data_IF_728684189323
#
_entry.id   IF_728684189323
#
_cell.length_a   1.000
_cell.length_b   1.000
_cell.length_c   1.000
_cell.angle_alpha   90.00
_cell.angle_beta   90.00
_cell.angle_gamma   90.00
#
_symmetry.space_group_name_H-M   'P 1'
#
loop_
_entity.id
_entity.type
_entity.pdbx_description
1 polymer ?
#
# COMPACT_ATOMS: atom_id res chain seq x y z
N UNK A 1 28.11 -23.34 6.64
CA UNK A 1 28.20 -22.17 5.43
C UNK A 1 27.23 -22.66 3.97
N UNK A 2 26.33 -21.68 4.11
CA UNK A 2 25.27 -22.28 2.48
C UNK A 2 26.26 -21.65 1.26
N UNK A 3 26.25 -22.50 0.42
CA UNK A 3 26.66 -22.25 -0.68
C UNK A 3 26.03 -21.13 -1.54
N UNK A 4 26.93 -20.28 -1.95
CA UNK A 4 26.40 -19.06 -2.69
C UNK A 4 25.52 -19.22 -3.78
N UNK A 5 25.37 -20.40 -4.18
CA UNK A 5 24.96 -20.60 -5.70
C UNK A 5 23.39 -20.89 -4.99
N UNK A 6 23.35 -21.53 -4.04
CA UNK A 6 21.84 -21.58 -3.71
C UNK A 6 20.93 -20.34 -3.16
N UNK A 7 21.38 -19.24 -3.79
CA UNK A 7 20.12 -18.26 -3.50
C UNK A 7 18.84 -18.33 -4.35
N UNK A 8 18.30 -18.72 -3.61
CA UNK A 8 16.65 -19.43 -3.94
C UNK A 8 15.94 -18.23 -4.19
N UNK A 9 15.94 -17.98 -5.75
CA UNK A 9 15.90 -16.73 -6.28
C UNK A 9 13.80 -17.01 -5.86
N UNK A 10 13.84 -16.06 -4.68
CA UNK A 10 12.27 -16.16 -4.55
C UNK A 10 11.66 -14.98 -5.57
N UNK A 11 11.06 -15.80 -6.03
CA UNK A 11 10.52 -15.37 -7.48
C UNK A 11 9.05 -15.05 -6.37
N UNK A 12 8.78 -13.72 -5.68
CA UNK A 12 7.74 -12.72 -5.29
C UNK A 12 6.80 -12.94 -6.70
N UNK A 13 5.76 -14.00 -6.37
CA UNK A 13 4.45 -13.62 -6.99
C UNK A 13 4.06 -12.22 -6.88
N UNK A 14 4.04 -11.45 -8.18
CA UNK A 14 3.89 -10.36 -8.42
C UNK A 14 2.50 -10.68 -8.78
N UNK A 15 1.68 -10.76 -7.88
CA UNK A 15 -0.30 -10.72 -7.75
C UNK A 15 -0.76 -9.53 -7.67
N UNK A 16 -0.60 -8.50 -8.65
CA UNK A 16 -1.73 -7.46 -8.55
C UNK A 16 -3.01 -7.64 -8.37
N UNK A 17 -3.81 -7.49 -8.03
CA UNK A 17 -5.11 -7.80 -7.79
C UNK A 17 -5.82 -5.87 -8.46
N UNK A 18 -6.35 -6.70 -9.48
CA UNK A 18 -7.00 -5.26 -9.90
C UNK A 18 -8.60 -5.09 -9.80
N UNK A 19 -9.81 -4.29 -9.56
CA UNK A 19 -10.73 -4.18 -9.69
C UNK A 19 -11.18 -3.15 -11.15
N UNK A 20 -11.88 -3.18 -11.58
CA UNK A 20 -12.38 -2.49 -12.73
C UNK A 20 -13.75 -1.55 -11.82
N UNK A 21 -13.53 -0.33 -11.33
CA UNK A 21 -14.18 0.50 -10.80
C UNK A 21 -15.29 1.33 -11.78
N UNK A 22 -14.68 2.20 -12.86
CA UNK A 22 -15.85 2.36 -14.00
C UNK A 22 -14.80 2.01 -15.41
N UNK A 23 -15.87 2.18 -16.37
CA UNK A 23 -15.31 1.75 -17.93
C UNK A 23 -14.25 2.45 -18.43
N UNK A 24 -12.99 1.09 -18.47
CA UNK A 24 -11.94 1.46 -18.34
C UNK A 24 -11.29 1.61 -17.79
N UNK A 25 -11.36 1.51 -16.43
CA UNK A 25 -10.14 2.24 -15.02
C UNK A 25 -10.48 1.11 -14.03
N UNK A 26 -9.01 0.63 -13.83
CA UNK A 26 -8.70 -0.22 -12.71
C UNK A 26 -8.01 0.33 -11.76
N UNK A 27 -8.29 -0.29 -10.92
CA UNK A 27 -7.50 -0.01 -9.57
C UNK A 27 -6.80 -1.26 -8.88
N UNK A 28 -5.29 -1.39 -8.83
CA UNK A 28 -5.29 -2.07 -8.05
C UNK A 28 -4.91 -1.94 -6.36
N UNK A 29 -5.62 -2.95 -5.63
CA UNK A 29 -6.38 -2.54 -4.08
C UNK A 29 -5.31 -3.20 -3.51
N UNK A 30 -3.98 -4.13 -3.31
CA UNK A 30 -2.79 -4.69 -2.74
C UNK A 30 -2.07 -4.17 -2.93
N UNK A 31 -0.91 -4.06 -1.46
CA UNK A 31 0.54 -3.92 -1.66
C UNK A 31 1.38 -5.10 -1.65
N UNK A 32 2.29 -5.09 -2.24
CA UNK A 32 3.14 -6.81 -2.43
C UNK A 32 4.02 -6.13 -1.33
N UNK A 33 4.83 -7.80 -0.64
CA UNK A 33 5.83 -7.42 0.15
C UNK A 33 7.24 -6.63 -0.30
N UNK A 34 7.15 -6.82 -1.44
CA UNK A 34 8.47 -6.51 -2.21
C UNK A 34 8.37 -4.97 -2.64
N UNK A 35 7.48 -4.34 -2.64
CA UNK A 35 6.91 -2.97 -2.65
C UNK A 35 7.12 -1.89 -1.30
N UNK A 36 7.31 -2.70 0.02
CA UNK A 36 7.24 -2.47 1.14
C UNK A 36 9.19 -2.69 1.42
N UNK A 37 8.82 -3.77 1.96
CA UNK A 37 10.23 -4.42 2.29
C UNK A 37 11.33 -4.90 1.28
N UNK A 38 12.46 -4.58 1.61
CA UNK A 38 13.73 -5.40 0.44
C UNK A 38 14.52 -6.49 1.65
N UNK A 39 14.56 -7.32 0.59
CA UNK A 39 15.61 -8.12 1.56
C UNK A 39 16.55 -8.42 2.00
N UNK A 40 16.84 -6.94 1.88
CA UNK A 40 18.52 -6.75 2.24
C UNK A 40 18.41 -6.42 4.12
N UNK A 41 17.46 -5.68 4.37
CA UNK A 41 17.36 -5.10 6.04
C UNK A 41 17.62 -6.23 6.75
N UNK A 42 17.33 -7.37 6.20
CA UNK A 42 17.38 -8.74 7.93
C UNK A 42 19.17 -8.66 7.73
N UNK A 43 19.58 -8.58 6.09
CA UNK A 43 21.33 -9.04 6.01
C UNK A 43 21.60 -7.59 7.12
N UNK A 44 21.46 -6.62 6.41
CA UNK A 44 21.44 -5.12 7.05
C UNK A 44 22.07 -5.12 8.72
N UNK A 45 20.83 -5.96 9.25
CA UNK A 45 20.53 -5.63 10.57
C UNK A 45 21.51 -6.68 10.95
N UNK A 46 21.61 -8.02 10.58
CA UNK A 46 22.64 -9.10 10.97
C UNK A 46 24.34 -8.35 10.47
N UNK A 47 24.33 -7.82 9.86
CA UNK A 47 25.87 -7.51 9.74
C UNK A 47 26.60 -6.16 10.71
N UNK A 48 25.27 -5.21 11.43
CA UNK A 48 25.24 -4.36 12.18
C UNK A 48 25.58 -4.83 13.50
N UNK A 49 25.07 -6.16 14.42
CA UNK A 49 24.95 -7.30 15.05
C UNK A 49 26.85 -7.34 14.79
N UNK A 50 26.41 -8.28 14.04
CA UNK A 50 28.22 -8.83 14.44
C UNK A 50 29.05 -7.64 13.93
N UNK A 51 29.20 -6.45 13.72
CA UNK A 51 30.00 -5.79 13.79
C UNK A 51 30.58 -5.06 15.54
N UNK A 52 28.79 -4.77 16.29
CA UNK A 52 28.91 -4.55 17.32
C UNK A 52 29.51 -5.35 18.33
N UNK A 53 29.27 -6.60 18.15
CA UNK A 53 30.19 -7.56 18.37
C UNK A 53 31.17 -8.07 18.69
N UNK A 54 32.10 -7.59 17.66
CA UNK A 54 33.48 -7.63 17.30
C UNK A 54 33.63 -6.46 17.65
N UNK A 55 33.17 -5.18 18.17
CA UNK A 55 33.90 -4.29 18.95
C UNK A 55 33.41 -4.59 20.14
N UNK A 56 32.72 -4.97 20.84
CA UNK A 56 32.14 -5.72 22.20
C UNK A 56 33.42 -6.28 22.62
N UNK A 57 34.11 -7.45 21.75
CA UNK A 57 34.39 -8.70 22.08
C UNK A 57 35.83 -8.16 22.22
N UNK A 58 36.50 -6.65 21.14
CA UNK A 58 37.84 -6.43 21.42
C UNK A 58 37.85 -5.34 22.83
N UNK A 59 36.74 -4.80 23.05
CA UNK A 59 37.06 -4.19 24.20
C UNK A 59 37.24 -5.28 25.30
N UNK A 60 36.41 -6.43 25.59
CA UNK A 60 36.49 -7.35 26.42
C UNK A 60 37.74 -7.61 26.26
N UNK A 61 38.69 -7.82 25.58
CA UNK A 61 39.83 -8.51 25.80
C UNK A 61 40.88 -7.46 26.14
N UNK A 62 40.73 -5.98 26.15
CA UNK A 62 41.26 -5.35 26.81
C UNK A 62 41.41 -5.16 27.87
N UNK A 63 39.68 -5.32 28.86
CA UNK A 63 39.27 -5.54 30.12
C UNK A 63 40.18 -6.92 30.96
N UNK A 64 40.08 -7.60 30.02
CA UNK A 64 40.52 -9.40 30.61
C UNK A 64 42.16 -8.59 30.90
N UNK A 65 42.70 -8.30 29.94
CA UNK A 65 44.36 -8.08 29.68
C UNK A 65 44.61 -7.00 31.17
N UNK A 66 44.08 -6.03 31.00
CA UNK A 66 44.31 -5.17 32.31
C UNK A 66 43.98 -5.78 33.77
N UNK A 67 43.13 -6.44 33.81
CA UNK A 67 42.91 -7.52 34.98
C UNK A 67 43.56 -8.29 35.68
N UNK A 68 44.13 -8.83 34.64
CA UNK A 68 45.84 -10.16 34.14
C UNK A 68 46.64 -9.20 34.91
N UNK A 69 47.11 -7.66 34.61
CA UNK A 69 48.08 -7.26 34.90
C UNK A 69 48.07 -7.24 36.28
N UNK A 70 46.71 -7.19 36.66
CA UNK A 70 46.62 -6.13 38.65
C UNK A 70 46.75 -7.89 39.24
N UNK A 71 46.61 -9.09 38.81
CA UNK A 71 47.05 -10.20 39.30
C UNK A 71 48.10 -10.74 40.27
N UNK A 72 48.65 -11.00 41.51
CA UNK A 72 49.86 -11.26 42.04
C UNK A 72 50.35 -12.36 41.53
N UNK A 73 49.46 -13.39 40.35
CA UNK A 73 50.45 -14.27 39.86
C UNK A 73 51.45 -13.51 38.26
N UNK A 74 50.84 -12.65 37.85
CA UNK A 74 51.54 -12.09 36.58
C UNK A 74 52.56 -10.79 37.36
N UNK A 75 53.13 -10.75 38.04
CA UNK A 75 53.61 -9.49 38.89
C UNK A 75 55.39 -9.36 38.74
N UNK A 76 56.19 -10.50 38.33
CA UNK A 76 57.21 -10.39 37.38
C UNK A 76 57.31 -9.25 36.32
N UNK A 77 58.65 -9.47 36.20
CA UNK A 77 59.01 -7.94 35.16
C UNK A 77 58.38 -8.81 33.75
N UNK A 78 58.93 -10.10 33.52
CA UNK A 78 58.81 -10.52 32.60
C UNK A 78 57.55 -10.53 31.73
N UNK A 79 56.54 -11.12 32.88
CA UNK A 79 54.88 -11.44 32.45
C UNK A 79 54.62 -10.12 32.24
N UNK A 80 54.89 -8.49 33.15
CA UNK A 80 54.23 -7.62 33.03
C UNK A 80 54.66 -6.97 31.48
N UNK A 81 56.02 -7.20 31.22
CA UNK A 81 56.27 -7.02 30.49
C UNK A 81 55.47 -7.63 28.43
N UNK A 82 55.24 -8.90 28.69
CA UNK A 82 54.90 -8.88 27.46
C UNK A 82 53.09 -8.59 27.62
N UNK A 83 52.36 -9.10 28.83
CA UNK A 83 51.19 -8.22 28.99
C UNK A 83 51.18 -7.07 28.39
N UNK A 84 51.75 -6.09 28.87
CA UNK A 84 52.20 -4.42 28.16
C UNK A 84 51.68 -4.84 26.51
N UNK A 85 53.01 -5.81 25.88
CA UNK A 85 52.71 -5.60 24.62
C UNK A 85 51.94 -6.26 23.91
N UNK A 86 51.11 -7.40 24.55
CA UNK A 86 49.72 -7.81 24.23
C UNK A 86 48.32 -6.65 24.53
N UNK A 87 48.51 -5.66 25.98
CA UNK A 87 47.45 -4.91 26.12
C UNK A 87 47.46 -3.71 25.11
N UNK A 88 49.17 -3.34 24.21
CA UNK A 88 48.31 -2.58 23.19
C UNK A 88 48.13 -2.87 21.87
N UNK A 89 48.67 -4.34 21.77
CA UNK A 89 47.91 -4.55 20.56
C UNK A 89 46.50 -4.91 20.50
N UNK A 90 45.75 -5.21 21.84
CA UNK A 90 44.37 -5.49 21.93
C UNK A 90 43.18 -4.18 21.85
N UNK A 91 44.46 -2.95 22.74
CA UNK A 91 44.07 -1.50 21.96
C UNK A 91 43.80 -1.01 20.54
N UNK A 92 44.84 -1.39 20.11
CA UNK A 92 45.08 -1.35 18.42
C UNK A 92 43.45 -1.78 17.88
N UNK A 93 43.07 -3.55 18.17
CA UNK A 93 42.44 -3.72 17.90
C UNK A 93 41.24 -3.33 17.83
N UNK A 94 41.08 -2.76 19.50
CA UNK A 94 39.90 -2.25 19.80
C UNK A 94 39.48 -0.71 19.24
N UNK A 95 40.63 -0.30 18.85
CA UNK A 95 40.36 0.97 18.11
C UNK A 95 40.07 0.92 16.61
N UNK A 96 40.31 -0.62 15.97
CA UNK A 96 40.06 -0.75 14.46
C UNK A 96 38.48 -1.20 14.32
N UNK A 97 38.55 -2.13 15.68
CA UNK A 97 36.63 -2.53 15.87
C UNK A 97 36.14 -1.02 15.81
N UNK A 98 36.41 -0.08 16.71
CA UNK A 98 35.66 1.24 16.66
C UNK A 98 35.40 1.87 15.60
N UNK A 99 36.39 2.27 14.98
CA UNK A 99 36.83 2.41 13.51
C UNK A 99 35.84 2.17 12.55
N UNK A 100 35.89 0.73 12.48
CA UNK A 100 34.98 -0.33 11.86
C UNK A 100 33.03 0.03 12.33
N UNK A 101 33.11 0.19 13.13
CA UNK A 101 31.65 0.25 13.88
C UNK A 101 30.99 1.51 13.68
N UNK A 102 32.11 2.75 13.41
CA UNK A 102 31.17 4.02 13.20
C UNK A 102 31.57 3.86 12.01
N UNK A 103 32.34 3.77 10.55
CA UNK A 103 32.04 3.71 9.32
C UNK A 103 30.62 2.81 9.04
N UNK A 104 30.37 2.11 9.60
CA UNK A 104 29.34 0.83 9.36
C UNK A 104 28.31 1.44 9.62
N UNK A 105 28.32 2.17 10.85
CA UNK A 105 26.49 2.57 11.14
C UNK A 105 26.79 3.87 10.53
N UNK A 106 27.63 4.69 9.74
CA UNK A 106 27.81 6.01 9.18
C UNK A 106 26.64 5.68 7.61
N UNK A 107 26.97 4.58 7.46
CA UNK A 107 26.80 3.76 6.05
C UNK A 107 25.65 2.89 5.92
N UNK A 108 25.30 2.44 7.17
CA UNK A 108 23.67 1.92 7.50
C UNK A 108 22.24 2.75 7.70
N UNK A 109 22.52 4.06 8.74
CA UNK A 109 21.70 4.80 8.31
C UNK A 109 21.33 5.66 7.19
N UNK A 110 22.26 5.49 5.91
CA UNK A 110 21.72 6.07 5.06
C UNK A 110 20.78 4.67 3.30
N UNK A 111 21.22 3.53 4.53
CA UNK A 111 19.99 2.46 3.77
C UNK A 111 18.99 2.16 4.81
N UNK A 112 18.96 2.27 6.03
CA UNK A 112 17.70 2.36 6.62
C UNK A 112 16.49 3.19 5.98
N UNK A 113 17.26 4.46 5.92
CA UNK A 113 16.46 5.84 5.22
C UNK A 113 16.13 5.63 3.69
N UNK A 114 16.86 4.82 2.91
CA UNK A 114 16.34 4.23 1.88
C UNK A 114 14.94 3.37 2.00
N UNK A 115 15.18 2.44 2.62
CA UNK A 115 13.86 1.47 3.50
C UNK A 115 13.03 2.03 3.88
N UNK A 116 13.53 3.01 4.98
CA UNK A 116 12.09 4.12 5.53
C UNK A 116 11.32 4.80 4.04
N UNK A 117 11.99 5.22 3.49
CA UNK A 117 11.69 6.00 2.25
C UNK A 117 10.40 4.80 1.08
N UNK A 118 11.28 3.72 1.06
CA UNK A 118 9.86 2.71 0.78
C UNK A 118 8.64 2.36 1.24
N UNK A 119 8.67 2.28 2.57
CA UNK A 119 7.96 2.23 3.19
C UNK A 119 6.44 3.11 3.39
N UNK A 120 7.26 4.59 3.51
CA UNK A 120 6.72 5.84 2.68
C UNK A 120 5.82 6.04 1.95
N UNK A 121 6.71 5.63 0.87
CA UNK A 121 6.11 5.65 -0.99
C UNK A 121 4.99 4.61 -1.18
N UNK A 122 5.25 3.37 0.03
CA UNK A 122 3.96 2.37 -0.25
C UNK A 122 2.83 2.85 0.53
N UNK A 123 2.92 3.51 1.79
CA UNK A 123 1.50 4.09 2.78
C UNK A 123 1.09 4.85 1.73
N UNK A 124 2.41 6.01 1.33
CA UNK A 124 1.26 7.26 0.74
C UNK A 124 0.64 6.73 -1.14
N UNK A 125 0.92 5.44 -1.62
CA UNK A 125 0.13 5.04 -2.57
C UNK A 125 -1.00 4.06 -2.23
N UNK A 126 -0.73 3.50 -0.80
CA UNK A 126 -1.77 3.05 0.06
C UNK A 126 -3.19 4.18 0.35
N UNK A 127 -2.65 5.35 0.59
CA UNK A 127 -3.39 6.18 1.21
C UNK A 127 -4.62 6.91 -0.13
N UNK A 128 -3.66 7.04 -1.07
CA UNK A 128 -3.88 7.63 -1.94
C UNK A 128 -4.78 6.72 -2.79
N UNK A 129 -4.88 5.30 -2.57
CA UNK A 129 -5.58 4.27 -3.15
C UNK A 129 -6.91 4.27 -2.63
N UNK A 130 -6.84 4.38 -1.38
CA UNK A 130 -8.23 4.71 -0.68
C UNK A 130 -9.07 5.93 -0.49
N UNK A 131 -7.91 6.81 -1.04
CA UNK A 131 -8.69 8.63 -1.40
C UNK A 131 -9.53 7.97 -2.60
N UNK A 132 -9.17 7.58 -3.17
CA UNK A 132 -9.36 7.60 -4.72
C UNK A 132 -10.47 6.38 -5.11
N UNK A 133 -10.60 5.17 -3.85
CA UNK A 133 -11.70 4.09 -4.25
C UNK A 133 -12.95 4.74 -3.63
N UNK A 134 -12.68 6.02 -2.45
CA UNK A 134 -13.85 6.46 -1.20
C UNK A 134 -14.48 7.63 -2.11
N UNK A 135 -13.73 8.44 -3.42
CA UNK A 135 -14.26 8.89 -3.97
C UNK A 135 -15.70 8.58 -5.22
N UNK A 136 -14.84 7.57 -5.40
CA UNK A 136 -15.77 6.44 -6.67
C UNK A 136 -16.78 5.67 -6.02
N UNK A 137 -16.76 5.60 -4.79
CA UNK A 137 -18.04 4.92 -3.72
C UNK A 137 -18.83 6.38 -3.65
N UNK A 138 -18.67 7.06 -3.88
CA UNK A 138 -19.80 8.12 -3.37
C UNK A 138 -19.82 8.77 -4.61
N UNK A 139 -19.46 9.02 -5.69
CA UNK A 139 -19.80 9.52 -7.07
C UNK A 139 -20.77 7.97 -7.36
N UNK A 140 -20.72 6.73 -7.35
CA UNK A 140 -21.63 5.84 -7.47
C UNK A 140 -22.91 5.98 -6.72
N UNK A 141 -22.76 6.03 -5.49
CA UNK A 141 -23.39 6.23 -4.57
C UNK A 141 -24.69 7.59 -5.19
N UNK A 142 -24.28 8.40 -5.36
CA UNK A 142 -25.12 9.55 -6.07
C UNK A 142 -25.48 9.22 -7.26
N UNK A 143 -24.95 8.74 -8.32
CA UNK A 143 -25.46 7.93 -9.53
C UNK A 143 -26.48 6.87 -9.12
N UNK A 144 -26.49 6.06 -8.22
CA UNK A 144 -27.37 5.21 -7.75
C UNK A 144 -28.66 6.13 -7.47
N UNK A 145 -28.52 7.06 -6.81
CA UNK A 145 -29.45 8.11 -6.08
C UNK A 145 -30.22 9.09 -7.25
N UNK A 146 -29.72 9.68 -7.96
CA UNK A 146 -30.14 10.20 -9.27
C UNK A 146 -31.10 8.68 -10.18
N UNK A 147 -30.29 7.78 -10.56
CA UNK A 147 -31.33 6.43 -11.22
C UNK A 147 -32.98 5.94 -10.39
N UNK A 148 -32.15 5.77 -9.15
CA UNK A 148 -33.97 5.68 -8.00
C UNK A 148 -34.68 6.78 -8.66
N UNK A 149 -34.34 8.24 -8.49
CA UNK A 149 -35.18 9.79 -8.46
C UNK A 149 -35.67 9.37 -9.70
N UNK A 150 -34.36 9.45 -11.25
CA UNK A 150 -35.49 9.25 -12.66
C UNK A 150 -36.17 7.98 -12.70
N UNK A 151 -36.11 7.03 -12.10
CA UNK A 151 -37.29 5.70 -11.94
C UNK A 151 -38.30 6.15 -11.19
N UNK A 152 -38.14 6.28 -10.33
CA UNK A 152 -39.90 7.55 -9.52
C UNK A 152 -40.20 8.19 -9.71
N UNK A 153 -39.73 9.04 -10.61
CA UNK A 153 -39.96 9.77 -11.96
C UNK A 153 -40.69 9.91 -12.69
N UNK A 154 -40.70 8.13 -13.43
CA UNK A 154 -40.66 7.63 -14.64
C UNK A 154 -41.68 6.61 -14.13
N UNK A 155 -42.03 5.95 -12.99
CA UNK A 155 -42.84 4.81 -12.61
C UNK A 155 -43.85 5.50 -11.85
N UNK A 156 -43.61 6.48 -10.78
CA UNK A 156 -44.94 7.10 -10.27
C UNK A 156 -45.29 7.87 -10.51
N UNK A 157 -45.66 7.77 -12.17
CA UNK A 157 -46.72 8.80 -12.38
C UNK A 157 -47.93 8.85 -11.70
N UNK A 158 -48.47 9.99 -10.98
CA UNK A 158 -49.66 10.43 -10.34
C UNK A 158 -51.20 9.77 -11.26
N UNK A 159 -51.94 8.42 -10.45
CA UNK A 159 -52.97 7.63 -11.14
C UNK A 159 -53.82 8.39 -11.63
N UNK A 160 -54.21 10.14 -11.31
CA UNK A 160 -54.78 10.55 -11.00
C UNK A 160 -54.34 11.60 -12.48
N UNK A 161 -53.30 11.96 -12.74
CA UNK A 161 -52.77 12.70 -13.85
C UNK A 161 -53.32 11.14 -15.10
N UNK A 162 -52.53 10.37 -14.96
CA UNK A 162 -52.99 8.51 -16.00
C UNK A 162 -54.63 8.75 -16.48
N UNK A 163 -55.27 8.73 -15.37
CA UNK A 163 -56.78 9.12 -15.72
C UNK A 163 -57.45 9.93 -16.09
N UNK A 164 -56.63 11.12 -16.07
CA UNK A 164 -57.51 12.42 -16.73
C UNK A 164 -57.05 12.41 -17.96
N UNK A 165 -55.75 12.19 -18.36
CA UNK A 165 -54.89 11.85 -19.99
C UNK A 165 -55.94 10.93 -20.88
N UNK A 166 -56.55 9.74 -20.04
CA UNK A 166 -56.60 8.48 -20.47
C UNK A 166 -58.76 9.34 -20.88
N UNK A 167 -58.98 9.87 -19.64
CA UNK A 167 -60.39 10.21 -19.82
C UNK A 167 -60.59 11.10 -21.51
N UNK A 168 -59.16 12.21 -21.23
CA UNK A 168 -59.39 13.14 -22.52
C UNK A 168 -58.79 12.71 -23.60
N UNK A 169 -58.31 11.42 -23.59
CA UNK A 169 -57.85 10.39 -25.11
C UNK A 169 -59.54 9.68 -25.58
N UNK A 170 -60.04 9.26 -24.24
CA UNK A 170 -61.34 8.62 -24.59
C UNK A 170 -62.45 9.61 -25.40
N UNK A 171 -62.88 10.27 -24.77
CA UNK A 171 -63.55 11.94 -25.00
C UNK A 171 -63.23 12.30 -26.49
N UNK A 172 -62.20 12.40 -26.92
CA UNK A 172 -61.14 12.94 -28.15
C UNK A 172 -62.20 11.79 -29.23
N UNK A 173 -61.39 10.32 -28.98
CA UNK A 173 -61.70 9.26 -29.20
C UNK A 173 -63.59 9.32 -29.78
N UNK A 174 -64.26 9.50 -28.83
CA UNK A 174 -65.73 9.37 -28.97
C UNK A 174 -65.72 10.38 -29.79
N UNK A 175 -65.46 11.80 -29.87
CA UNK A 175 -65.97 12.43 -30.61
C UNK A 175 -65.60 12.52 -31.78
N UNK A 176 -64.53 12.09 -32.17
CA UNK A 176 -63.77 11.50 -33.81
C UNK A 176 -64.90 10.56 -34.28
N UNK A 177 -65.11 9.74 -33.48
CA UNK A 177 -66.55 8.68 -33.98
C UNK A 177 -68.01 9.50 -34.32
N UNK A 178 -68.12 10.06 -33.38
CA UNK A 178 -69.17 10.95 -33.71
C UNK A 178 -69.27 11.72 -35.35
N UNK A 179 -67.89 12.78 -35.14
CA UNK A 179 -67.84 13.20 -36.55
C UNK A 179 -67.66 12.54 -37.54
N UNK A 180 -67.28 11.15 -37.56
CA UNK A 180 -67.06 10.45 -38.52
C UNK A 180 -68.38 9.83 -38.71
N UNK A 181 -68.80 9.29 -38.36
CA UNK A 181 -70.37 9.16 -38.11
C UNK A 181 -71.21 9.91 -38.84
N UNK A 182 -71.27 11.19 -38.99
CA UNK A 182 -71.78 12.33 -38.85
C UNK A 182 -71.35 12.66 -40.92
N UNK A 183 -70.25 12.26 -41.16
CA UNK A 183 -69.69 12.42 -42.03
C UNK A 183 -70.20 11.72 -43.02
N UNK A 184 -70.20 10.19 -42.52
CA UNK A 184 -70.92 9.47 -43.47
C UNK A 184 -72.05 8.97 -43.16
N UNK A 185 -72.89 9.98 -42.48
CA UNK A 185 -74.90 9.72 -42.85
C UNK A 185 -74.99 11.35 -43.32
N UNK A 186 -74.00 11.70 -43.89
CA UNK A 186 -74.60 12.75 -44.93
C UNK A 186 -74.48 12.22 -46.43
N UNK A 187 -75.15 11.62 -46.88
CA UNK A 187 -75.30 10.97 -48.38
C UNK A 187 -75.90 12.19 -49.20
N UNK A 188 -75.49 12.23 -50.27
CA UNK A 188 -75.89 12.86 -51.21
C UNK A 188 -77.06 13.02 -51.69
N UNK A 189 -78.16 12.64 -51.05
CA UNK A 189 -79.30 12.62 -50.41
C UNK A 189 -80.12 13.96 -50.21
N UNK A 190 -79.26 14.06 -49.03
CA UNK A 190 -80.30 15.28 -48.24
C UNK A 190 -79.62 17.04 -49.07
N UNK A 191 -79.25 16.51 -50.24
CA UNK A 191 -78.94 17.92 -51.16
C UNK A 191 -79.58 17.47 -52.67
N UNK A 192 -80.34 17.29 -53.01
CA UNK A 192 -81.25 17.00 -53.95
C UNK A 192 -82.81 17.40 -53.05
#
# INVERSE_FOLDING_TARGET
YSDPSKVVDFKFSSQEIKYTVANSTDITVNTQAKDVMDTGIKRDVDELIDVVQNAVNAHDKVSQIKKMMQQQQYSDKDSQAKLKTYLEAAEQEADYADNNLQKTYSQYITRFDDHLNKVNLALTNSGSTKSRLTLIKNRVEEQQTTIEELKSTNEDRDISDIIIDFYAMYNAYQSSLTAASKANSQTLLDYL
#
